data_IF_694564237334
#
_entry.id   IF_694564237334
#
_cell.length_a   1.000
_cell.length_b   1.000
_cell.length_c   1.000
_cell.angle_alpha   90.00
_cell.angle_beta   90.00
_cell.angle_gamma   90.00
#
_symmetry.space_group_name_H-M   'P 1'
#
loop_
_entity.id
_entity.type
_entity.pdbx_description
1 polymer ?
#
# COMPACT_ATOMS: atom_id res chain seq x y z
N UNK A 1 43.26 -2.18 31.96
CA UNK A 1 42.54 -0.98 31.16
C UNK A 1 42.54 -1.00 29.95
N UNK A 2 44.04 -1.79 29.18
CA UNK A 2 44.45 -1.91 27.80
C UNK A 2 43.34 -3.22 27.03
N UNK A 3 42.91 -3.91 27.94
CA UNK A 3 42.20 -5.11 27.22
C UNK A 3 40.90 -4.51 26.57
N UNK A 4 40.29 -3.70 27.16
CA UNK A 4 38.74 -3.12 26.50
C UNK A 4 39.14 -2.23 25.43
N UNK A 5 40.27 -1.22 25.68
CA UNK A 5 40.52 -0.22 24.32
C UNK A 5 40.73 -1.16 22.69
N UNK A 6 41.47 -2.58 23.01
CA UNK A 6 41.30 -3.57 21.85
C UNK A 6 39.91 -4.35 21.54
N UNK A 7 39.08 -4.46 22.44
CA UNK A 7 37.35 -5.13 21.85
C UNK A 7 36.93 -3.61 22.04
N UNK A 8 36.68 -2.84 22.16
CA UNK A 8 36.05 -1.52 21.42
C UNK A 8 36.39 -1.00 19.90
N UNK A 9 37.91 -1.24 19.46
CA UNK A 9 38.27 -1.16 18.42
C UNK A 9 37.70 -2.35 17.51
N UNK A 10 38.15 -3.34 18.15
CA UNK A 10 37.42 -4.63 17.44
C UNK A 10 36.03 -4.70 17.17
N UNK A 11 35.25 -3.96 18.19
CA UNK A 11 33.61 -3.81 18.17
C UNK A 11 33.20 -2.91 16.80
N UNK A 12 34.22 -1.85 16.84
CA UNK A 12 34.18 -0.40 15.91
C UNK A 12 34.49 -1.00 14.89
N UNK A 13 35.47 -1.81 14.46
CA UNK A 13 35.84 -2.44 13.04
C UNK A 13 34.91 -3.87 12.53
N UNK A 14 34.30 -4.06 13.20
CA UNK A 14 33.39 -5.15 13.26
C UNK A 14 31.70 -4.39 12.39
N UNK A 15 31.53 -3.30 13.44
CA UNK A 15 30.42 -2.24 12.81
C UNK A 15 30.06 -1.85 12.07
N UNK A 16 31.68 -1.30 11.07
CA UNK A 16 32.10 -0.36 10.53
C UNK A 16 32.51 -1.47 8.87
N UNK A 17 32.74 -3.09 9.50
CA UNK A 17 32.27 -4.16 8.28
C UNK A 17 31.10 -4.46 8.20
N UNK A 18 30.15 -4.74 9.17
CA UNK A 18 28.70 -4.91 8.85
C UNK A 18 27.89 -4.20 8.02
N UNK A 19 28.43 -2.38 7.96
CA UNK A 19 27.65 -1.66 7.33
C UNK A 19 28.42 -1.63 5.79
N UNK A 20 29.47 -2.09 5.66
CA UNK A 20 30.14 -2.24 3.94
C UNK A 20 29.62 -3.37 3.40
N UNK A 21 28.84 -4.57 4.17
CA UNK A 21 28.92 -6.06 3.45
C UNK A 21 27.02 -6.10 3.76
N UNK A 22 26.18 -5.04 3.05
CA UNK A 22 24.90 -5.16 2.87
C UNK A 22 25.11 -6.30 1.43
N UNK A 23 24.59 -7.48 1.30
CA UNK A 23 24.66 -8.06 -0.07
C UNK A 23 23.44 -7.66 -0.90
N UNK A 24 23.99 -7.22 -2.00
CA UNK A 24 23.28 -6.47 -2.76
C UNK A 24 22.16 -7.29 -3.62
N UNK A 25 20.81 -6.32 -3.07
CA UNK A 25 19.80 -7.25 -2.56
C UNK A 25 19.25 -7.46 -4.59
N UNK A 26 18.81 -8.82 -4.85
CA UNK A 26 18.66 -9.25 -6.60
C UNK A 26 17.78 -7.93 -6.79
N UNK A 27 17.83 -7.61 -7.89
CA UNK A 27 17.25 -6.92 -8.87
C UNK A 27 14.73 -7.50 -8.76
N UNK A 28 14.50 -7.09 -8.02
CA UNK A 28 13.08 -7.72 -8.42
C UNK A 28 12.58 -7.37 -10.05
N UNK A 29 11.25 -7.85 -10.17
CA UNK A 29 11.10 -8.01 -11.80
C UNK A 29 10.78 -6.32 -11.94
N UNK A 30 9.84 -6.08 -11.31
CA UNK A 30 9.46 -4.07 -11.66
C UNK A 30 11.01 -3.60 -11.86
N UNK A 31 11.71 -3.58 -10.94
CA UNK A 31 13.34 -2.91 -11.09
C UNK A 31 13.72 -3.56 -12.15
N UNK A 32 13.65 -5.07 -12.54
CA UNK A 32 14.71 -5.11 -14.53
C UNK A 32 13.74 -4.42 -15.48
N UNK A 33 12.07 -4.49 -15.16
CA UNK A 33 11.43 -3.27 -15.61
C UNK A 33 11.69 -1.98 -16.45
N UNK A 34 12.35 -1.33 -15.17
CA UNK A 34 12.17 0.09 -14.62
C UNK A 34 10.99 0.40 -15.05
N UNK A 35 9.87 -0.17 -14.49
CA UNK A 35 8.96 0.18 -13.71
C UNK A 35 8.47 0.81 -12.16
N UNK A 36 9.61 0.25 -11.84
CA UNK A 36 9.27 0.16 -10.06
C UNK A 36 8.88 1.34 -9.50
N UNK A 37 8.84 3.06 -10.11
CA UNK A 37 8.79 4.08 -9.76
C UNK A 37 7.43 4.97 -10.04
N UNK A 38 7.01 4.04 -10.96
CA UNK A 38 5.41 4.56 -11.52
C UNK A 38 4.06 4.12 -10.95
N UNK A 39 3.82 5.29 -10.05
CA UNK A 39 2.71 5.18 -8.91
C UNK A 39 0.86 4.70 -10.19
N UNK A 40 0.94 4.68 -11.35
CA UNK A 40 0.29 4.02 -11.94
C UNK A 40 0.24 2.59 -11.86
N UNK A 41 1.78 2.30 -12.58
CA UNK A 41 1.84 0.81 -12.21
C UNK A 41 1.50 0.00 -11.33
N UNK A 42 2.04 0.57 -9.76
CA UNK A 42 1.84 0.13 -8.11
C UNK A 42 0.07 0.27 -8.06
N UNK A 43 -0.31 1.53 -8.64
CA UNK A 43 -2.08 1.34 -8.39
C UNK A 43 -2.47 -0.01 -9.02
N UNK A 44 -2.00 -0.19 -10.61
CA UNK A 44 -2.63 -1.56 -10.94
C UNK A 44 -2.30 -2.48 -10.31
N UNK A 45 -1.60 -2.56 -9.50
CA UNK A 45 -0.74 -4.15 -8.91
C UNK A 45 -2.16 -3.92 -8.05
N UNK A 46 -2.03 -2.84 -7.09
CA UNK A 46 -2.74 -2.63 -5.83
C UNK A 46 -4.06 -3.18 -6.63
N UNK A 47 -4.84 -2.49 -7.65
CA UNK A 47 -6.12 -2.72 -7.80
C UNK A 47 -6.49 -4.29 -8.15
N UNK A 48 -5.38 -5.45 -8.65
CA UNK A 48 -5.10 -6.54 -8.62
C UNK A 48 -5.51 -7.54 -7.90
N UNK A 49 -4.55 -7.51 -6.64
CA UNK A 49 -4.47 -7.63 -5.30
C UNK A 49 -5.50 -7.16 -4.64
N UNK A 50 -6.18 -6.27 -4.47
CA UNK A 50 -7.19 -5.57 -3.62
C UNK A 50 -8.82 -6.15 -4.11
N UNK A 51 -8.86 -6.52 -5.44
CA UNK A 51 -10.16 -7.16 -6.08
C UNK A 51 -10.42 -8.58 -5.11
N UNK A 52 -11.18 -8.86 -4.30
CA UNK A 52 -11.49 -10.32 -3.90
C UNK A 52 -12.17 -11.04 -4.86
N UNK A 53 -12.32 -10.44 -6.12
CA UNK A 53 -12.91 -11.34 -7.06
C UNK A 53 -12.02 -12.13 -8.00
N UNK A 54 -10.93 -11.38 -8.15
CA UNK A 54 -9.63 -11.74 -8.98
C UNK A 54 -9.11 -12.84 -9.03
N UNK A 55 -8.52 -13.78 -9.80
CA UNK A 55 -7.86 -15.19 -10.34
C UNK A 55 -6.69 -15.24 -9.19
N UNK A 56 -6.16 -14.25 -8.71
CA UNK A 56 -5.16 -14.34 -7.28
C UNK A 56 -5.44 -15.36 -6.57
N UNK A 57 -6.31 -15.81 -6.07
CA UNK A 57 -6.83 -16.92 -5.27
C UNK A 57 -6.32 -16.18 -3.50
N UNK A 58 -6.61 -15.21 -3.34
CA UNK A 58 -6.40 -14.96 -2.14
C UNK A 58 -7.83 -14.03 -1.29
N UNK A 59 -8.77 -14.00 -2.04
CA UNK A 59 -9.83 -13.52 -1.56
C UNK A 59 -9.48 -11.80 -1.33
N UNK A 60 -10.40 -11.74 0.06
CA UNK A 60 -10.14 -10.05 0.38
C UNK A 60 -8.60 -9.91 1.04
N UNK A 61 -8.23 -10.84 1.71
CA UNK A 61 -6.46 -10.40 2.21
C UNK A 61 -6.47 -9.34 2.08
N UNK A 62 -5.90 -8.84 0.89
CA UNK A 62 -5.55 -7.32 0.53
C UNK A 62 -5.94 -6.57 1.18
N UNK A 63 -7.10 -6.58 0.73
CA UNK A 63 -8.34 -5.16 1.26
C UNK A 63 -8.59 -5.37 2.88
N UNK A 64 -8.84 -6.34 3.47
CA UNK A 64 -9.16 -6.78 4.90
C UNK A 64 -7.96 -6.49 5.79
N UNK A 65 -6.49 -6.33 5.43
CA UNK A 65 -5.68 -6.09 6.06
C UNK A 65 -5.23 -4.46 6.10
N UNK A 66 -5.24 -3.81 4.63
CA UNK A 66 -5.55 -2.67 4.46
C UNK A 66 -6.45 -1.80 5.29
N UNK A 67 -7.80 -1.70 5.67
CA UNK A 67 -9.04 -1.54 6.29
C UNK A 67 -8.58 -1.77 7.93
N UNK A 68 -8.28 -3.11 8.07
CA UNK A 68 -7.62 -3.27 9.51
C UNK A 68 -6.45 -2.19 10.01
N UNK A 69 -6.10 -1.63 9.35
CA UNK A 69 -5.31 -0.89 9.85
C UNK A 69 -5.57 0.92 9.66
N UNK A 70 -6.68 0.74 8.57
CA UNK A 70 -7.78 2.03 8.72
C UNK A 70 -8.78 2.05 10.29
N UNK A 71 -9.43 0.92 10.68
CA UNK A 71 -9.58 0.50 11.73
C UNK A 71 -10.24 -0.43 11.88
N UNK A 72 -10.16 -0.78 13.57
CA UNK A 72 -10.15 -2.07 14.20
C UNK A 72 -11.19 -3.08 13.34
N UNK A 73 -12.59 -2.28 13.48
CA UNK A 73 -13.56 -2.87 13.38
C UNK A 73 -13.83 -3.52 12.27
N UNK A 74 -12.78 -3.25 11.36
CA UNK A 74 -12.73 -4.07 9.73
C UNK A 74 -11.56 -5.17 9.99
N UNK A 75 -10.84 -5.31 11.26
CA UNK A 75 -9.71 -6.83 11.06
C UNK A 75 -10.55 -8.03 11.08
N UNK A 76 -11.81 -7.98 11.13
CA UNK A 76 -12.65 -9.68 11.11
C UNK A 76 -13.59 -9.35 10.40
N UNK A 77 -13.44 -8.62 9.04
CA UNK A 77 -14.91 -8.60 8.50
C UNK A 77 -14.22 -8.79 7.30
N UNK A 78 -15.24 -9.68 6.34
CA UNK A 78 -14.68 -10.01 4.98
C UNK A 78 -15.81 -8.77 4.19
N UNK A 79 -14.98 -9.22 2.86
CA UNK A 79 -14.98 -7.71 1.95
C UNK A 79 -15.72 -8.67 0.46
N UNK A 80 -16.34 -7.79 0.06
CA UNK A 80 -16.67 -8.57 -1.55
C UNK A 80 -16.59 -7.40 -2.14
N UNK A 81 -15.90 -7.33 -3.64
CA UNK A 81 -15.78 -6.08 -4.07
C UNK A 81 -16.65 -6.04 -5.31
N UNK A 82 -17.24 -5.46 -5.35
CA UNK A 82 -18.11 -5.20 -6.56
C UNK A 82 -18.10 -4.62 -7.83
N UNK A 83 -17.10 -3.29 -7.19
CA UNK A 83 -16.29 -2.86 -8.59
C UNK A 83 -14.81 -2.27 -7.71
N UNK A 84 -13.78 -2.33 -8.56
CA UNK A 84 -12.60 -1.47 -8.80
C UNK A 84 -12.22 -0.48 -10.03
N UNK A 85 -11.66 0.24 -9.66
CA UNK A 85 -10.95 0.79 -10.53
C UNK A 85 -9.78 1.97 -10.36
N UNK A 86 -9.11 2.10 -11.23
CA UNK A 86 -7.87 3.36 -11.38
C UNK A 86 -8.26 4.73 -11.89
N UNK A 87 -7.49 5.37 -11.88
CA UNK A 87 -7.64 6.56 -12.74
C UNK A 87 -8.66 7.62 -12.68
N UNK A 88 -9.85 7.22 -11.04
CA UNK A 88 -11.41 8.05 -11.48
C UNK A 88 -11.03 8.88 -11.68
N UNK A 89 -11.38 9.91 -12.99
CA UNK A 89 -12.04 11.10 -13.00
C UNK A 89 -13.10 11.67 -12.47
N UNK A 90 -12.33 12.78 -11.10
CA UNK A 90 -13.63 13.52 -10.75
C UNK A 90 -14.25 14.88 -11.44
N UNK A 91 -15.09 15.48 -10.76
CA UNK A 91 -15.86 16.33 -11.26
C UNK A 91 -15.22 17.73 -11.59
N UNK A 92 -13.79 17.82 -11.22
CA UNK A 92 -13.14 19.07 -11.32
C UNK A 92 -12.11 18.65 -12.82
N UNK A 93 -11.88 16.94 -13.51
CA UNK A 93 -10.78 16.93 -14.31
C UNK A 93 -9.45 16.25 -13.22
N UNK A 94 -9.52 16.26 -11.82
CA UNK A 94 -8.38 15.57 -11.43
C UNK A 94 -9.11 13.79 -11.40
N UNK A 95 -7.59 12.87 -10.77
CA UNK A 95 -8.09 11.83 -10.70
C UNK A 95 -7.30 10.47 -9.35
N UNK A 96 -8.66 10.28 -8.97
CA UNK A 96 -8.42 8.99 -8.11
C UNK A 96 -7.60 8.13 -8.07
N UNK A 97 -6.35 7.30 -7.76
CA UNK A 97 -5.54 6.58 -8.06
C UNK A 97 -6.63 5.11 -7.76
N UNK A 98 -7.25 4.72 -6.63
CA UNK A 98 -7.80 3.98 -6.73
C UNK A 98 -9.46 3.60 -6.02
N UNK A 99 -10.67 3.08 -6.32
CA UNK A 99 -12.04 3.61 -6.42
C UNK A 99 -12.10 2.10 -6.08
N UNK A 100 -12.46 1.84 -4.97
CA UNK A 100 -13.43 0.22 -4.67
C UNK A 100 -14.69 0.62 -4.28
N UNK A 101 -15.56 -0.24 -4.66
CA UNK A 101 -17.10 -0.34 -4.33
C UNK A 101 -16.97 -1.83 -3.86
N UNK A 102 -17.46 -1.82 -1.76
CA UNK A 102 -17.88 -2.97 -1.59
C UNK A 102 -19.18 -2.97 -1.43
N UNK A 103 -20.05 -3.79 -0.29
CA UNK A 103 -21.53 -4.26 0.09
C UNK A 103 -21.59 -2.95 0.53
N UNK A 104 -20.86 -2.14 1.69
CA UNK A 104 -21.14 -1.45 2.41
C UNK A 104 -20.51 -0.29 2.42
N UNK A 105 -19.12 -0.26 2.08
CA UNK A 105 -18.27 0.62 1.71
C UNK A 105 -17.50 1.42 -0.04
N UNK A 106 -17.74 2.47 0.28
CA UNK A 106 -17.29 3.38 -0.84
C UNK A 106 -15.98 3.96 -0.62
N UNK A 107 -14.59 3.51 -0.90
CA UNK A 107 -13.23 3.45 -0.60
C UNK A 107 -12.46 3.77 -1.78
N UNK A 108 -11.65 5.14 -1.20
CA UNK A 108 -10.97 6.01 -1.88
C UNK A 108 -9.75 6.23 -1.81
N UNK A 109 -8.38 5.30 -2.30
CA UNK A 109 -7.26 5.57 -2.33
C UNK A 109 -5.91 6.52 -3.21
N UNK A 110 -5.65 7.27 -2.30
CA UNK A 110 -4.36 7.77 -3.27
C UNK A 110 -3.23 6.98 -2.86
N UNK A 111 -2.52 6.83 -3.73
CA UNK A 111 -0.92 5.80 -3.73
C UNK A 111 0.03 7.01 -4.07
N UNK A 112 0.79 7.51 -2.95
CA UNK A 112 1.91 7.31 -3.10
C UNK A 112 3.42 6.86 -3.20
N UNK A 113 4.57 7.44 -3.94
CA UNK A 113 5.32 6.49 -4.04
C UNK A 113 6.93 7.46 -3.66
N UNK A 114 6.64 8.44 -4.23
CA UNK A 114 7.84 9.35 -4.36
C UNK A 114 7.09 11.11 -3.89
N UNK A 115 6.13 11.05 -4.00
CA UNK A 115 5.90 12.86 -3.72
C UNK A 115 4.96 13.12 -2.20
N UNK A 116 5.01 14.69 -2.35
CA UNK A 116 4.43 15.12 -1.52
C UNK A 116 2.84 15.32 -1.86
N UNK A 117 2.51 14.62 -0.54
CA UNK A 117 0.66 15.11 -1.06
C UNK A 117 -0.15 16.26 -1.01
N UNK A 118 -0.10 16.61 -2.08
CA UNK A 118 -0.70 17.97 -2.34
C UNK A 118 -1.64 17.89 -3.56
N UNK A 119 -2.49 16.58 -3.40
CA UNK A 119 -3.54 16.70 -3.94
C UNK A 119 -4.75 16.89 -3.35
N UNK A 120 -5.92 17.10 -4.35
CA UNK A 120 -7.03 17.72 -3.84
C UNK A 120 -8.04 17.25 -3.91
N UNK A 121 -7.37 16.43 -2.39
CA UNK A 121 -8.08 15.63 -1.39
C UNK A 121 -9.89 15.72 -1.20
N UNK A 122 -10.54 17.15 -0.98
CA UNK A 122 -12.14 18.02 -1.22
C UNK A 122 -12.37 17.41 -2.09
N UNK A 123 -11.71 17.42 -3.41
CA UNK A 123 -12.73 17.65 -4.53
C UNK A 123 -13.26 15.76 -5.36
N UNK A 124 -11.77 14.82 -4.46
CA UNK A 124 -11.90 13.58 -4.33
C UNK A 124 -12.68 13.12 -3.33
N UNK A 125 -12.87 13.50 -2.27
CA UNK A 125 -13.69 13.56 -0.77
C UNK A 125 -15.81 13.61 -1.62
N UNK A 126 -15.66 14.93 -2.22
CA UNK A 126 -16.77 15.27 -2.85
C UNK A 126 -17.30 14.97 -4.06
N UNK A 127 -16.28 13.92 -4.42
CA UNK A 127 -16.78 13.28 -6.32
C UNK A 127 -17.82 11.88 -5.10
N UNK A 128 -16.64 11.14 -4.10
CA UNK A 128 -17.15 10.04 -3.51
C UNK A 128 -18.31 10.49 -3.25
N UNK A 129 -18.67 11.30 -2.16
CA UNK A 129 -19.98 11.85 -1.47
C UNK A 129 -21.03 11.74 -2.86
N UNK A 130 -20.83 12.16 -4.26
CA UNK A 130 -21.92 12.62 -4.74
C UNK A 130 -22.28 11.24 -5.22
N UNK A 131 -21.60 10.64 -5.54
CA UNK A 131 -21.45 8.93 -6.10
C UNK A 131 -21.96 8.19 -4.74
N UNK A 132 -21.94 8.19 -3.78
CA UNK A 132 -22.91 7.76 -3.04
C UNK A 132 -24.34 8.30 -2.34
N UNK A 133 -24.75 9.45 -2.77
CA UNK A 133 -25.79 9.46 -2.77
C UNK A 133 -26.87 9.14 -3.78
N UNK A 134 -26.07 9.14 -4.80
CA UNK A 134 -26.55 9.10 -6.09
C UNK A 134 -27.17 7.23 -6.23
N UNK A 135 -25.90 6.51 -5.99
CA UNK A 135 -26.41 4.91 -5.01
C UNK A 135 -27.60 4.55 -4.50
N UNK A 136 -27.18 5.84 -3.46
CA UNK A 136 -28.37 5.51 -2.40
C UNK A 136 -29.82 6.11 -2.73
N UNK A 137 -30.41 6.85 -3.96
CA UNK A 137 -31.25 7.05 -4.82
C UNK A 137 -31.82 6.32 -4.83
N UNK A 138 -30.60 5.57 -6.41
CA UNK A 138 -31.09 5.14 -7.25
C UNK A 138 -31.12 3.28 -7.03
N UNK A 139 -30.32 3.29 -5.85
CA UNK A 139 -30.18 1.71 -5.24
C UNK A 139 -30.88 0.91 -4.49
N UNK A 140 -31.20 2.49 -3.38
CA UNK A 140 -31.29 2.41 -1.44
C UNK A 140 -30.29 1.57 -0.97
N UNK A 141 -28.64 1.90 -1.56
CA UNK A 141 -27.70 1.39 -0.75
C UNK A 141 -26.81 2.66 -0.61
N UNK A 142 -26.52 2.39 1.04
CA UNK A 142 -26.20 3.54 2.19
C UNK A 142 -24.59 2.96 2.29
N UNK A 143 -23.39 3.78 1.71
CA UNK A 143 -22.50 3.49 1.89
C UNK A 143 -21.47 4.35 2.75
N UNK A 144 -20.54 3.51 3.71
CA UNK A 144 -20.00 3.96 4.47
C UNK A 144 -18.46 4.53 3.21
N UNK A 145 -17.97 6.22 3.62
CA UNK A 145 -17.07 6.60 2.81
C UNK A 145 -15.89 6.31 3.76
N UNK A 146 -14.72 5.68 3.27
CA UNK A 146 -13.38 5.35 3.71
C UNK A 146 -12.30 5.81 2.56
N UNK A 147 -11.68 6.92 3.13
CA UNK A 147 -10.49 7.76 2.54
C UNK A 147 -8.80 7.59 2.68
N UNK A 148 -8.00 6.37 2.17
CA UNK A 148 -7.34 6.25 2.50
C UNK A 148 -5.91 7.28 1.86
N UNK A 149 -5.11 8.03 1.96
CA UNK A 149 -3.40 7.74 1.54
C UNK A 149 -2.40 7.28 1.95
N UNK A 150 -2.07 5.87 1.26
CA UNK A 150 -1.25 5.05 0.97
C UNK A 150 0.27 5.48 0.36
N UNK A 151 0.98 5.59 1.70
CA UNK A 151 2.73 6.47 1.08
C UNK A 151 3.40 6.05 1.78
N UNK A 152 4.28 6.20 1.75
CA UNK A 152 6.29 6.07 2.33
C UNK A 152 6.22 6.88 3.90
N UNK A 153 5.64 7.60 3.94
CA UNK A 153 5.70 8.72 5.54
C UNK A 153 3.71 9.02 5.72
N UNK A 154 3.65 9.28 7.05
CA UNK A 154 2.28 9.65 7.34
C UNK A 154 2.33 10.74 7.09
N UNK A 155 1.12 11.32 6.83
CA UNK A 155 0.81 12.71 6.03
C UNK A 155 -0.34 13.60 7.06
N UNK A 156 -0.02 14.79 7.39
CA UNK A 156 -1.02 15.30 8.21
C UNK A 156 -2.42 15.93 7.15
N UNK A 157 -3.45 14.98 6.79
CA UNK A 157 -4.18 15.49 5.64
C UNK A 157 -5.61 14.56 5.79
N UNK A 158 -6.35 15.46 5.34
CA UNK A 158 -8.13 14.97 5.73
C UNK A 158 -8.09 13.57 5.69
N UNK A 159 -7.32 12.73 4.70
CA UNK A 159 -7.73 11.40 4.29
C UNK A 159 -6.76 10.55 5.62
N UNK A 160 -7.36 9.28 6.28
CA UNK A 160 -6.24 8.65 6.93
C UNK A 160 -4.90 8.03 6.19
N UNK A 161 -3.56 8.59 6.59
CA UNK A 161 -2.93 8.27 6.85
C UNK A 161 -2.67 6.97 6.79
N UNK A 162 -1.63 5.64 5.96
CA UNK A 162 -1.13 4.29 5.80
C UNK A 162 0.00 4.45 5.32
N UNK A 163 0.80 3.35 5.99
CA UNK A 163 2.30 3.77 5.41
C UNK A 163 2.40 2.54 4.79
N UNK A 164 3.11 2.46 3.65
CA UNK A 164 3.44 0.81 2.83
C UNK A 164 3.99 0.19 3.52
N UNK A 165 4.90 0.71 4.14
CA UNK A 165 5.47 -0.16 5.62
C UNK A 165 5.08 -1.03 6.29
N UNK A 166 3.53 -0.29 6.98
CA UNK A 166 2.72 -1.24 7.94
C UNK A 166 1.82 -2.15 6.91
N UNK A 167 1.52 -1.54 6.07
CA UNK A 167 0.56 -2.20 5.07
C UNK A 167 1.53 -3.65 4.28
N UNK A 168 2.14 -3.71 3.46
CA UNK A 168 3.29 -4.70 3.09
C UNK A 168 3.71 -5.45 4.32
N UNK A 169 4.03 -4.89 5.67
CA UNK A 169 4.39 -5.99 6.53
C UNK A 169 3.32 -6.86 7.16
N UNK A 170 2.30 -6.54 7.31
CA UNK A 170 1.36 -7.10 8.31
C UNK A 170 0.74 -7.96 6.95
N UNK A 171 0.93 -7.39 5.87
CA UNK A 171 0.71 -8.20 4.43
C UNK A 171 1.66 -9.62 4.07
N UNK A 172 2.79 -9.47 4.62
CA UNK A 172 4.11 -10.54 4.40
C UNK A 172 3.70 -11.50 5.38
N UNK A 173 3.77 -11.05 6.66
CA UNK A 173 3.29 -11.94 7.53
C UNK A 173 2.26 -13.34 7.16
N UNK A 174 0.90 -12.52 6.75
CA UNK A 174 -0.47 -13.28 6.28
C UNK A 174 0.02 -14.28 4.96
N UNK A 175 0.77 -13.98 4.07
CA UNK A 175 1.41 -14.61 3.05
C UNK A 175 1.73 -16.44 3.12
N UNK A 176 2.44 -16.07 4.51
CA UNK A 176 3.35 -17.56 4.57
C UNK A 176 1.89 -18.63 4.76
N UNK A 177 0.66 -18.60 4.85
CA UNK A 177 -0.12 -19.63 4.84
C UNK A 177 -0.62 -19.44 2.85
N UNK A 178 -0.43 -18.77 2.36
CA UNK A 178 -0.51 -19.27 0.98
C UNK A 178 0.77 -19.60 -0.09
N UNK A 179 2.01 -20.22 0.54
CA UNK A 179 2.83 -20.14 0.06
C UNK A 179 2.92 -21.30 -0.86
N UNK A 180 1.95 -22.16 -1.33
CA UNK A 180 1.74 -22.72 -2.59
C UNK A 180 0.65 -21.66 -3.90
N UNK A 181 0.38 -20.91 -3.75
CA UNK A 181 -0.42 -19.88 -4.42
C UNK A 181 0.60 -19.06 -5.22
N UNK A 182 0.49 -19.38 -6.64
CA UNK A 182 1.43 -18.66 -7.79
C UNK A 182 1.53 -17.42 -7.89
N UNK A 183 0.08 -16.53 -7.55
CA UNK A 183 0.51 -15.15 -7.43
C UNK A 183 0.96 -14.48 -6.25
N UNK A 184 1.45 -15.52 -5.30
CA UNK A 184 1.87 -15.04 -4.28
C UNK A 184 3.48 -14.34 -4.64
N UNK A 185 3.95 -14.95 -5.64
CA UNK A 185 4.98 -15.00 -6.09
C UNK A 185 5.50 -13.41 -6.46
N UNK A 186 4.31 -13.11 -7.68
CA UNK A 186 3.91 -12.00 -7.52
C UNK A 186 3.97 -10.86 -6.68
N UNK A 187 3.07 -10.85 -5.95
CA UNK A 187 2.95 -9.95 -4.68
C UNK A 187 4.38 -9.81 -4.20
N UNK A 188 5.12 -11.00 -3.80
CA UNK A 188 6.07 -10.93 -2.88
C UNK A 188 7.27 -10.10 -3.54
N UNK A 189 7.19 -9.99 -5.04
CA UNK A 189 8.27 -9.38 -6.10
C UNK A 189 7.98 -7.98 -5.70
N UNK A 190 6.41 -7.28 -5.76
CA UNK A 190 5.78 -6.06 -5.43
C UNK A 190 6.29 -5.77 -4.46
N UNK A 191 5.98 -6.64 -2.74
CA UNK A 191 6.12 -6.41 -1.88
C UNK A 191 7.46 -5.65 -1.44
N UNK A 192 8.72 -6.80 -1.92
CA UNK A 192 10.31 -6.17 -1.76
C UNK A 192 10.62 -5.13 -2.35
N UNK A 193 10.28 -4.64 -4.16
CA UNK A 193 10.16 -3.67 -4.71
C UNK A 193 9.97 -2.52 -3.39
N UNK A 194 8.73 -2.06 -2.78
CA UNK A 194 8.52 -1.43 -2.28
C UNK A 194 9.16 -0.83 -0.89
N UNK A 195 9.29 -2.47 -0.63
CA UNK A 195 10.40 -2.15 0.84
C UNK A 195 11.79 -1.96 0.68
N UNK A 196 12.54 -2.23 -0.55
CA UNK A 196 13.63 -1.24 -0.69
C UNK A 196 13.94 0.15 -1.06
N UNK A 197 12.67 0.72 -1.68
CA UNK A 197 12.21 1.71 -2.21
C UNK A 197 12.79 2.60 -0.35
N UNK A 198 11.95 2.23 0.80
CA UNK A 198 11.59 2.81 1.82
C UNK A 198 13.53 2.98 3.07
N UNK A 199 13.67 1.43 2.50
CA UNK A 199 15.05 1.54 3.04
C UNK A 199 16.36 2.44 2.28
N UNK A 200 15.86 2.33 1.32
CA UNK A 200 16.82 3.64 0.33
C UNK A 200 16.53 4.98 1.26
N UNK A 201 15.54 5.61 1.30
CA UNK A 201 15.12 6.94 1.64
C UNK A 201 15.21 6.73 3.49
N UNK A 202 15.50 5.90 4.01
CA UNK A 202 16.15 5.89 5.31
C UNK A 202 17.48 5.81 5.43
N UNK A 203 18.47 5.85 4.69
CA UNK A 203 19.69 6.26 4.46
C UNK A 203 19.77 7.45 3.78
N UNK A 204 18.55 8.58 2.60
CA UNK A 204 19.57 9.64 2.57
C UNK A 204 19.01 10.74 3.47
N UNK A 205 18.50 10.63 4.86
CA UNK A 205 19.04 11.17 6.09
C UNK A 205 19.59 11.30 7.02
#
# INVERSE_FOLDING_TARGET
MENNRAVDRLINSLKKFELKYIPEQPKTFLEIMGCDSRETISSNILKFFLDSEEKHQLGDLCLRILLSLYAPKYSNKSFHVKNIKTEVATTKGNRINLWIETEEELIIIENKIYHTANNPFDDYEKTARKEIKTLSNEKGVNLELISILLGFKNYNKSFKSITHFEFLRKLKAELVNYIDNNYVLFLNQYIETMLKKIQARSYIK
#
